data_IF_796029163207
#
_entry.id   IF_796029163207
#
_cell.length_a   1.000
_cell.length_b   1.000
_cell.length_c   1.000
_cell.angle_alpha   90.00
_cell.angle_beta   90.00
_cell.angle_gamma   90.00
#
_symmetry.space_group_name_H-M   'P 1'
#
loop_
_entity.id
_entity.type
_entity.pdbx_description
1 polymer ?
#
# COMPACT_ATOMS: atom_id res chain seq x y z
N UNK A 1 -11.42 10.44 8.34
CA UNK A 1 -12.05 10.66 7.73
C UNK A 1 -11.21 11.92 6.89
N UNK A 2 -11.31 12.10 5.41
CA UNK A 2 -10.26 12.66 4.94
C UNK A 2 -10.69 14.29 4.81
N UNK A 3 -10.00 15.51 5.05
CA UNK A 3 -10.50 16.99 5.68
C UNK A 3 -10.50 17.08 3.62
N UNK A 4 -11.34 17.68 3.68
CA UNK A 4 -11.48 18.05 1.72
C UNK A 4 -10.83 17.20 0.82
N UNK A 5 -12.16 16.57 0.92
CA UNK A 5 -11.60 15.62 -0.19
C UNK A 5 -11.89 16.12 -1.67
N UNK A 6 -11.38 16.69 -2.74
CA UNK A 6 -11.60 16.77 -4.06
C UNK A 6 -12.51 15.89 -4.70
N UNK A 7 -12.55 14.75 -4.11
CA UNK A 7 -13.76 13.60 -4.11
C UNK A 7 -14.22 13.00 -3.25
N UNK A 8 -15.81 13.32 -2.58
CA UNK A 8 -15.92 12.66 -1.37
C UNK A 8 -16.29 11.10 -1.42
N UNK A 9 -16.19 10.49 -2.69
CA UNK A 9 -16.09 9.15 -2.33
C UNK A 9 -15.01 8.16 -1.96
N UNK A 10 -13.74 8.83 -1.64
CA UNK A 10 -12.96 7.78 -1.26
C UNK A 10 -13.22 7.44 0.47
N UNK A 11 -13.07 5.97 0.64
CA UNK A 11 -13.22 5.49 2.16
C UNK A 11 -11.69 5.23 2.31
N UNK A 12 -10.45 5.73 1.93
CA UNK A 12 -9.01 5.29 2.46
C UNK A 12 -8.53 6.99 2.33
N UNK A 13 -7.45 7.45 2.75
CA UNK A 13 -6.39 8.50 2.38
C UNK A 13 -5.43 8.18 3.30
N UNK A 14 -4.12 8.09 2.71
CA UNK A 14 -3.08 7.71 2.67
C UNK A 14 -1.97 8.80 2.14
N UNK A 15 -0.70 8.34 2.79
CA UNK A 15 0.39 9.64 2.22
C UNK A 15 0.30 9.28 0.04
N UNK A 16 0.59 8.33 -0.18
CA UNK A 16 0.40 7.57 -1.80
C UNK A 16 -0.12 6.28 -2.00
N UNK A 17 -1.00 6.04 -2.65
CA UNK A 17 -1.39 4.67 -2.58
C UNK A 17 -0.85 4.15 -3.72
N UNK A 18 0.28 2.85 -3.30
CA UNK A 18 0.61 2.07 -4.37
C UNK A 18 -0.05 0.37 -5.00
N UNK A 19 -0.30 0.39 -6.11
CA UNK A 19 -1.33 -0.91 -6.31
C UNK A 19 -0.40 -1.79 -6.69
N UNK A 20 1.18 -1.49 -7.04
CA UNK A 20 1.66 -2.62 -7.75
C UNK A 20 2.25 -3.66 -7.07
N UNK A 21 2.19 -4.95 -6.85
CA UNK A 21 2.47 -6.45 -6.51
C UNK A 21 1.42 -6.20 -5.39
N UNK A 22 1.07 -5.39 -4.56
CA UNK A 22 0.34 -5.30 -3.48
C UNK A 22 -0.72 -4.16 -3.09
N UNK A 23 -1.63 -3.90 -2.72
CA UNK A 23 -2.38 -2.71 -2.39
C UNK A 23 -1.90 -2.23 -0.95
N UNK A 24 -1.01 -0.67 -1.08
CA UNK A 24 -0.45 -0.05 0.76
C UNK A 24 -0.39 1.23 0.14
N UNK A 25 -0.09 1.53 1.30
CA UNK A 25 0.20 3.45 2.11
C UNK A 25 1.19 3.34 2.69
N UNK A 26 2.71 3.98 1.39
CA UNK A 26 3.74 4.00 2.57
C UNK A 26 3.80 5.01 3.64
N UNK A 27 4.57 3.92 4.91
CA UNK A 27 4.71 4.80 6.00
C UNK A 27 3.69 3.98 7.09
N UNK A 28 2.14 3.24 6.74
CA UNK A 28 1.27 2.91 7.29
C UNK A 28 0.46 3.87 7.93
N UNK A 29 0.69 5.47 7.52
CA UNK A 29 0.15 6.65 7.85
C UNK A 29 -1.35 6.51 6.77
N UNK A 30 -2.55 6.33 7.28
CA UNK A 30 -3.38 6.73 6.69
C UNK A 30 -5.31 6.93 7.68
N UNK A 31 -5.88 7.55 7.34
CA UNK A 31 -7.18 8.03 7.91
C UNK A 31 -8.30 6.94 6.35
N UNK A 32 -9.28 6.21 7.45
CA UNK A 32 -10.19 5.36 6.75
C UNK A 32 -11.80 5.79 7.34
N UNK A 33 -12.67 5.54 6.56
CA UNK A 33 -13.95 5.24 6.83
C UNK A 33 -14.07 4.11 7.78
N UNK A 34 -15.12 4.32 8.81
CA UNK A 34 -15.05 3.32 9.60
C UNK A 34 -16.22 1.46 9.04
N UNK A 35 -17.40 2.16 7.92
CA UNK A 35 -17.87 1.17 7.47
C UNK A 35 -16.84 0.39 6.03
N UNK A 36 -15.76 1.21 5.71
CA UNK A 36 -14.41 0.30 4.79
C UNK A 36 -13.77 -1.06 6.13
N UNK A 37 -13.46 0.00 7.26
CA UNK A 37 -12.85 -0.73 8.29
C UNK A 37 -13.46 -2.12 8.90
N UNK A 38 -14.79 -1.92 8.61
CA UNK A 38 -15.46 -3.15 9.37
C UNK A 38 -15.65 -4.45 8.09
N UNK A 39 -15.42 -3.99 6.69
CA UNK A 39 -15.01 -4.80 5.89
C UNK A 39 -13.68 -5.67 5.93
N UNK A 40 -12.51 -5.50 6.74
CA UNK A 40 -11.29 -6.11 6.95
C UNK A 40 -11.19 -7.01 7.76
N UNK A 41 -10.30 -7.96 7.47
CA UNK A 41 -10.09 -8.76 8.48
C UNK A 41 -9.20 -8.65 9.15
N UNK A 42 -9.54 -9.08 10.28
CA UNK A 42 -8.50 -8.19 11.77
C UNK A 42 -7.01 -7.84 11.48
N UNK A 43 -6.37 -7.36 11.82
CA UNK A 43 -5.05 -7.14 11.65
C UNK A 43 -4.46 -8.54 12.39
N UNK A 44 -4.11 -9.03 13.03
CA UNK A 44 -3.55 -10.08 13.85
C UNK A 44 -4.09 -11.53 13.03
N UNK A 45 -5.36 -11.90 12.25
CA UNK A 45 -5.47 -12.68 11.30
C UNK A 45 -5.54 -12.59 9.94
N UNK A 46 -5.07 -11.14 9.50
CA UNK A 46 -4.53 -10.79 7.95
C UNK A 46 -3.22 -11.18 8.07
N UNK A 47 -2.39 -10.95 9.10
CA UNK A 47 -1.18 -11.70 8.83
C UNK A 47 -0.95 -13.42 8.55
N UNK A 48 -1.64 -13.65 9.40
CA UNK A 48 -1.73 -15.48 10.03
C UNK A 48 -2.15 -15.74 7.90
N UNK A 49 -3.52 -15.53 7.44
CA UNK A 49 -3.95 -15.70 6.18
C UNK A 49 -3.18 -15.33 4.82
N UNK A 50 -2.63 -14.25 5.10
CA UNK A 50 -1.42 -14.00 3.69
C UNK A 50 -0.51 -15.10 4.35
N UNK A 51 -0.11 -15.43 5.13
CA UNK A 51 1.17 -16.08 5.18
C UNK A 51 0.92 -17.53 4.61
N UNK A 52 -0.69 -18.03 5.11
CA UNK A 52 -1.35 -19.44 4.73
C UNK A 52 -1.11 -19.04 3.30
N UNK A 53 -1.68 -18.43 2.58
CA UNK A 53 -1.78 -18.42 1.20
C UNK A 53 -0.64 -18.33 1.02
N UNK A 54 -0.09 -17.47 1.10
CA UNK A 54 1.66 -17.26 0.31
C UNK A 54 2.20 -18.73 0.76
N UNK A 55 2.55 -19.73 1.52
CA UNK A 55 2.65 -20.93 1.37
C UNK A 55 1.69 -21.86 0.35
N UNK A 56 0.46 -21.47 0.23
CA UNK A 56 -0.14 -22.44 -0.80
C UNK A 56 0.09 -22.30 -1.87
N UNK A 57 0.11 -21.01 -2.46
CA UNK A 57 0.84 -20.24 -3.63
C UNK A 57 1.92 -20.80 -3.93
N UNK A 58 2.81 -20.71 -2.90
CA UNK A 58 4.43 -21.82 -3.43
C UNK A 58 4.01 -23.02 -3.53
N UNK A 59 3.75 -23.75 -2.42
CA UNK A 59 3.74 -25.31 -2.65
C UNK A 59 2.65 -25.87 -3.72
N UNK A 60 1.62 -25.85 -3.83
CA UNK A 60 0.76 -26.07 -4.45
C UNK A 60 0.61 -25.56 -5.79
N UNK A 61 0.94 -24.29 -6.18
CA UNK A 61 0.91 -23.73 -7.41
C UNK A 61 2.19 -23.73 -7.84
N UNK A 62 2.92 -24.03 -7.26
CA UNK A 62 4.49 -23.15 -7.86
C UNK A 62 4.58 -22.35 -8.39
N UNK A 63 4.16 -21.16 -7.61
CA UNK A 63 3.59 -19.98 -7.85
C UNK A 63 5.02 -18.94 -7.28
N UNK A 64 6.07 -18.89 -8.02
CA UNK A 64 7.28 -18.21 -7.74
C UNK A 64 7.83 -16.64 -7.63
N UNK A 65 8.31 -15.80 -7.09
CA UNK A 65 8.40 -14.68 -7.73
C UNK A 65 9.80 -14.56 -7.89
N UNK A 66 9.76 -15.31 -9.19
CA UNK A 66 11.01 -15.21 -9.76
C UNK A 66 12.02 -13.72 -10.52
N UNK A 67 11.14 -12.83 -10.22
CA UNK A 67 11.30 -11.21 -10.40
C UNK A 67 12.41 -10.83 -9.33
N UNK A 68 12.01 -11.68 -8.19
CA UNK A 68 12.40 -11.05 -6.59
C UNK A 68 12.20 -12.34 -6.00
N UNK A 69 13.01 -12.93 -5.80
CA UNK A 69 13.11 -14.63 -4.79
C UNK A 69 13.66 -13.72 -3.38
N UNK A 70 13.90 -12.75 -3.51
CA UNK A 70 14.03 -12.46 -1.87
C UNK A 70 13.40 -11.63 -0.98
N UNK A 71 12.06 -10.93 -1.47
CA UNK A 71 11.20 -9.81 -1.11
C UNK A 71 10.33 -10.14 -1.32
N UNK A 72 9.59 -11.61 -1.07
CA UNK A 72 8.25 -12.39 -1.12
C UNK A 72 7.68 -11.92 0.21
N UNK A 73 8.15 -11.33 1.12
CA UNK A 73 7.80 -10.86 2.17
C UNK A 73 7.14 -9.17 1.77
N UNK A 74 8.00 -8.71 1.41
CA UNK A 74 7.66 -7.37 0.78
C UNK A 74 6.11 -7.34 0.05
N UNK A 75 6.38 -7.81 -0.94
CA UNK A 75 5.54 -8.09 -2.53
C UNK A 75 4.10 -8.68 -1.96
N UNK A 76 4.08 -9.58 -1.21
CA UNK A 76 3.25 -10.42 -0.55
C UNK A 76 2.27 -9.96 0.58
N UNK A 77 2.92 -9.17 1.14
CA UNK A 77 2.43 -8.67 2.64
C UNK A 77 2.44 -9.52 3.85
N UNK A 78 3.54 -10.10 4.09
CA UNK A 78 3.63 -11.58 5.04
C UNK A 78 4.84 -10.80 6.10
N UNK A 79 4.65 -11.38 7.22
CA UNK A 79 5.75 -11.29 8.07
C UNK A 79 5.78 -9.34 8.45
N UNK A 80 6.52 -8.86 8.54
CA UNK A 80 7.18 -7.09 9.29
C UNK A 80 5.54 -6.50 8.00
N UNK A 81 5.55 -6.67 6.86
CA UNK A 81 4.96 -5.68 5.57
C UNK A 81 3.56 -5.98 5.71
N UNK A 82 2.90 -7.24 6.51
CA UNK A 82 1.56 -7.34 7.14
C UNK A 82 0.31 -6.14 7.12
N UNK A 83 1.06 -5.60 8.05
CA UNK A 83 0.53 -4.19 8.26
C UNK A 83 0.44 -3.24 7.25
N UNK A 84 1.06 -2.89 6.65
CA UNK A 84 1.59 -2.27 5.69
C UNK A 84 0.09 -2.35 4.28
N UNK A 85 -0.11 -3.86 4.37
CA UNK A 85 -0.76 -4.10 3.37
C UNK A 85 -2.12 -4.18 3.79
N UNK A 86 -2.22 -4.35 5.27
CA UNK A 86 -3.68 -4.66 5.79
C UNK A 86 -4.95 -4.10 5.09
N UNK A 87 -4.16 -2.37 5.38
CA UNK A 87 -5.18 -1.41 4.89
C UNK A 87 -5.49 -1.57 3.11
N UNK A 88 -5.06 -2.36 2.32
CA UNK A 88 -5.62 -2.96 1.25
C UNK A 88 -6.04 -4.21 0.59
N UNK A 89 -6.74 -4.80 1.93
CA UNK A 89 -6.78 -6.16 2.12
C UNK A 89 -8.92 -6.22 1.82
N UNK A 90 -9.51 -5.53 1.10
CA UNK A 90 -10.37 -5.62 0.44
C UNK A 90 -11.18 -5.16 -0.91
N UNK A 91 -11.82 -5.64 -1.48
CA UNK A 91 -11.74 -5.35 -3.03
C UNK A 91 -12.60 -3.64 -2.93
N UNK A 92 -13.33 -3.21 -1.92
CA UNK A 92 -14.00 -2.01 -1.79
C UNK A 92 -12.81 -0.33 -1.26
N UNK A 93 -12.09 -1.20 -1.38
CA UNK A 93 -10.28 0.00 -1.51
C UNK A 93 -10.89 0.98 -2.41
N UNK A 94 -11.21 2.76 -1.96
CA UNK A 94 -11.17 3.36 -2.81
C UNK A 94 -10.44 4.46 -2.33
N UNK A 95 -9.23 4.35 -2.65
CA UNK A 95 -7.85 5.19 -2.31
C UNK A 95 -7.94 6.55 -2.59
N UNK A 96 -7.26 7.48 -1.71
CA UNK A 96 -7.18 8.77 -2.53
C UNK A 96 -5.23 9.13 -1.98
N UNK A 97 -5.09 10.06 -2.50
CA UNK A 97 -3.55 10.64 -2.30
C UNK A 97 -3.68 11.78 -1.23
N UNK A 98 -2.61 12.19 -0.77
CA UNK A 98 -2.09 13.25 0.03
C UNK A 98 -0.74 13.56 -0.62
N UNK A 99 -0.24 13.29 -1.44
CA UNK A 99 0.96 13.40 -1.75
C UNK A 99 1.37 14.60 -2.89
N UNK A 100 2.04 15.52 -2.62
CA UNK A 100 1.92 16.41 -3.78
C UNK A 100 2.98 15.63 -4.71
N UNK A 101 3.57 14.97 -4.86
CA UNK A 101 4.16 13.66 -5.99
C UNK A 101 3.49 12.52 -6.00
N UNK A 102 3.49 12.23 -7.51
CA UNK A 102 3.47 10.89 -7.54
C UNK A 102 4.59 10.10 -7.71
N UNK A 103 6.20 10.52 -7.57
CA UNK A 103 7.20 9.41 -7.32
C UNK A 103 7.37 9.11 -6.38
N UNK A 104 6.76 7.61 -6.47
CA UNK A 104 6.86 6.26 -4.84
C UNK A 104 8.00 6.12 -3.89
N UNK A 105 9.44 6.16 -5.57
CA UNK A 105 10.61 6.48 -4.66
C UNK A 105 10.83 7.92 -3.42
N UNK A 106 10.60 8.34 -4.17
CA UNK A 106 10.26 9.89 -2.99
C UNK A 106 10.28 9.93 -1.70
N UNK A 107 9.39 8.91 -1.10
CA UNK A 107 8.23 8.52 -0.28
C UNK A 107 9.02 7.38 0.45
N UNK A 108 9.53 6.20 0.15
CA UNK A 108 10.17 5.44 0.61
C UNK A 108 11.97 5.47 0.92
N UNK A 109 12.23 5.75 0.00
CA UNK A 109 14.25 6.12 0.17
C UNK A 109 14.83 7.29 1.16
N UNK A 110 13.68 8.41 0.99
CA UNK A 110 14.09 9.74 2.02
C UNK A 110 13.53 9.95 3.05
N UNK A 111 14.44 10.09 3.88
CA UNK A 111 13.94 10.78 5.50
C UNK A 111 12.98 12.76 4.67
N UNK A 112 11.89 12.54 5.14
CA UNK A 112 11.14 13.93 4.88
C UNK A 112 10.96 14.37 6.29
N UNK A 113 10.77 16.49 5.66
CA UNK A 113 10.50 16.74 7.07
C UNK A 113 8.82 17.13 6.86
N UNK A 114 8.55 17.94 7.55
CA UNK A 114 7.34 18.00 7.70
C UNK A 114 6.55 18.81 6.97
N UNK A 115 7.50 20.10 6.41
CA UNK A 115 6.90 20.97 5.18
C UNK A 115 7.19 20.31 4.10
N UNK A 116 7.59 19.03 3.58
CA UNK A 116 7.28 17.79 2.94
C UNK A 116 6.15 17.54 2.45
N UNK A 117 5.25 17.16 3.51
CA UNK A 117 4.14 16.81 3.60
C UNK A 117 2.89 18.40 3.39
N UNK A 118 1.91 18.09 2.29
CA UNK A 118 0.58 18.54 2.57
C UNK A 118 -0.79 17.93 3.22
N UNK A 119 -1.23 18.35 4.28
CA UNK A 119 -1.83 17.80 4.60
C UNK A 119 -3.43 17.94 4.02
N UNK A 120 -3.58 18.13 2.65
CA UNK A 120 -4.55 18.32 2.07
C UNK A 120 -4.38 17.29 0.67
N UNK A 121 -5.63 16.74 0.08
CA UNK A 121 -5.63 15.69 -0.56
C UNK A 121 -5.33 16.50 -1.83
N UNK A 122 -4.57 15.34 -2.49
CA UNK A 122 -3.67 15.63 -3.71
C UNK A 122 -4.33 15.14 -5.42
N UNK A 123 -4.49 15.39 -6.63
CA UNK A 123 -4.41 14.69 -7.62
C UNK A 123 -4.12 13.29 -7.27
N UNK A 124 -4.79 12.39 -7.68
CA UNK A 124 -4.80 10.96 -7.98
C UNK A 124 -3.64 11.05 -9.01
N UNK A 125 -2.34 10.52 -8.67
CA UNK A 125 -1.06 10.39 -9.60
C UNK A 125 -1.41 9.06 -10.49
N UNK A 126 -0.74 9.45 -11.61
CA UNK A 126 -1.24 8.30 -12.76
C UNK A 126 0.71 7.75 -12.12
N UNK A 127 0.13 6.17 -12.57
CA UNK A 127 1.33 5.23 -12.17
C UNK A 127 2.53 5.38 -12.99
N UNK A 128 3.69 5.99 -12.54
CA UNK A 128 4.32 6.97 -14.04
C UNK A 128 5.51 5.60 -13.67
N UNK A 129 5.92 4.81 -14.91
CA UNK A 129 6.73 3.79 -15.21
C UNK A 129 8.05 4.08 -15.23
N UNK A 130 8.62 5.56 -14.81
CA UNK A 130 9.78 5.41 -14.58
C UNK A 130 10.31 5.62 -13.08
N UNK A 131 9.52 5.46 -12.43
CA UNK A 131 9.48 5.72 -10.92
C UNK A 131 10.17 4.14 -10.25
N UNK A 132 9.92 3.36 -11.23
CA UNK A 132 10.35 1.90 -10.52
C UNK A 132 12.22 1.79 -11.15
N UNK A 133 12.95 2.37 -12.01
CA UNK A 133 14.24 2.05 -12.06
C UNK A 133 14.87 2.17 -11.36
N UNK A 134 14.54 2.87 -9.68
CA UNK A 134 15.40 2.79 -8.68
C UNK A 134 14.90 1.74 -7.48
N UNK A 135 13.86 1.28 -8.07
CA UNK A 135 13.08 -0.13 -6.93
C UNK A 135 13.94 -1.44 -6.79
N UNK A 136 14.24 -1.01 -8.40
CA UNK A 136 15.08 -2.88 -9.01
C UNK A 136 16.31 -2.75 -9.00
N UNK A 137 17.03 -1.90 -8.31
CA UNK A 137 18.69 -2.29 -8.17
C UNK A 137 18.74 -2.22 -6.64
N UNK A 138 18.17 -3.46 -5.44
CA UNK A 138 18.26 -3.79 -4.50
C UNK A 138 17.55 -5.40 -4.34
#
# INVERSE_FOLDING_TARGET
QCLNPPNDTCNVCGLQFQPIWTQFMPGNMFTAHCDYINKLIPPAQYQERMTELAQVAQNKYNFTSSMYPNRLDDFWGIGRFSSEHWIGGHPDLIPCDMSTTGRFEYWIHHTHLESNFSWAMAPRHALEREGWAGVLDL
#
